data_IF_163231849502
#
_entry.id   IF_163231849502
#
_cell.length_a   1.000
_cell.length_b   1.000
_cell.length_c   1.000
_cell.angle_alpha   90.00
_cell.angle_beta   90.00
_cell.angle_gamma   90.00
#
_symmetry.space_group_name_H-M   'P 1'
#
loop_
_entity.id
_entity.type
_entity.pdbx_description
1 polymer ?
#
# COMPACT_ATOMS: atom_id res chain seq x y z
N UNK A 1 -21.01 -5.42 -17.15
CA UNK A 1 -19.94 -6.05 -16.90
C UNK A 1 -20.35 -7.32 -15.82
N UNK A 2 -20.16 -8.42 -16.18
CA UNK A 2 -20.52 -9.42 -15.34
C UNK A 2 -19.64 -10.40 -14.83
N UNK A 3 -18.89 -9.59 -13.63
CA UNK A 3 -18.23 -9.78 -12.49
C UNK A 3 -18.98 -9.84 -11.20
N UNK A 4 -18.94 -11.54 -10.47
CA UNK A 4 -19.57 -10.86 -9.12
C UNK A 4 -18.65 -10.32 -8.50
N UNK A 5 -18.94 -9.28 -7.17
CA UNK A 5 -18.30 -8.61 -6.67
C UNK A 5 -18.60 -9.07 -5.18
N UNK A 6 -17.11 -9.46 -4.82
CA UNK A 6 -16.81 -9.94 -2.95
C UNK A 6 -16.24 -8.48 -2.31
N UNK A 7 -16.83 -8.00 -1.45
CA UNK A 7 -16.70 -6.63 -0.53
C UNK A 7 -16.54 -7.26 0.70
N UNK A 8 -14.97 -6.85 0.80
CA UNK A 8 -14.34 -7.41 2.46
C UNK A 8 -14.56 -6.19 3.16
N UNK A 9 -15.34 -5.39 4.39
CA UNK A 9 -14.96 -4.36 4.67
C UNK A 9 -15.53 -4.54 6.48
N UNK A 10 -14.81 -4.08 7.44
CA UNK A 10 -15.54 -4.29 9.07
C UNK A 10 -16.59 -2.77 9.72
N UNK A 11 -16.04 -1.37 8.84
CA UNK A 11 -16.63 -0.31 9.03
C UNK A 11 -17.84 0.32 8.90
N UNK A 12 -19.29 -0.38 9.76
CA UNK A 12 -20.37 -0.35 9.76
C UNK A 12 -20.86 1.21 9.55
N UNK A 13 -19.91 2.36 9.64
CA UNK A 13 -20.10 3.76 9.10
C UNK A 13 -20.30 3.98 7.47
N UNK A 14 -19.97 2.91 6.63
CA UNK A 14 -20.04 3.17 5.49
C UNK A 14 -21.20 2.60 4.18
N UNK A 15 -20.87 3.31 3.13
CA UNK A 15 -21.91 2.88 2.26
C UNK A 15 -21.46 1.50 1.76
N UNK A 16 -20.36 1.32 1.58
CA UNK A 16 -19.70 -0.04 1.36
C UNK A 16 -19.84 -1.11 1.52
N UNK A 17 -21.02 -0.83 3.08
CA UNK A 17 -20.82 -1.96 3.78
C UNK A 17 -22.21 -2.37 3.79
N UNK A 18 -23.06 -1.89 2.55
CA UNK A 18 -24.80 -2.14 2.23
C UNK A 18 -24.80 -2.93 1.76
N UNK A 19 -25.75 -4.09 1.35
CA UNK A 19 -25.60 -5.46 1.40
C UNK A 19 -26.46 -5.07 -0.73
N UNK A 20 -26.57 -4.05 -1.01
CA UNK A 20 -27.04 -3.66 -2.12
C UNK A 20 -25.74 -3.02 -3.09
N UNK A 21 -24.36 -3.02 -2.04
CA UNK A 21 -23.18 -2.57 -3.16
C UNK A 21 -22.68 -3.34 -3.94
N UNK A 22 -22.65 -5.23 -3.17
CA UNK A 22 -22.15 -6.20 -3.99
C UNK A 22 -22.38 -7.21 -4.04
N UNK A 23 -22.49 -8.09 -4.31
CA UNK A 23 -23.11 -9.53 -4.84
C UNK A 23 -22.92 -10.47 -3.29
N UNK A 24 -21.89 -10.14 -3.01
CA UNK A 24 -21.44 -10.94 -1.16
C UNK A 24 -20.80 -9.76 -0.78
N UNK A 25 -20.76 -9.68 0.62
CA UNK A 25 -20.33 -8.52 1.27
C UNK A 25 -19.71 -9.58 2.60
N UNK A 26 -18.74 -9.64 3.08
CA UNK A 26 -18.40 -10.24 4.23
C UNK A 26 -18.12 -8.85 5.38
N UNK A 27 -18.77 -9.12 6.41
CA UNK A 27 -18.44 -8.09 7.35
C UNK A 27 -17.23 -8.78 8.73
N UNK A 28 -16.40 -8.59 7.98
CA UNK A 28 -15.06 -8.97 8.93
C UNK A 28 -13.84 -7.95 8.49
N UNK A 29 -12.93 -8.41 10.04
CA UNK A 29 -11.55 -7.13 9.74
C UNK A 29 -10.94 -7.78 9.08
N UNK A 30 -10.14 -6.72 8.75
CA UNK A 30 -9.16 -7.24 7.29
C UNK A 30 -8.13 -7.12 8.02
N UNK A 31 -7.90 -8.47 8.74
CA UNK A 31 -6.48 -9.45 8.58
C UNK A 31 -6.58 -10.38 7.64
N UNK A 32 -5.16 -10.47 7.75
CA UNK A 32 -4.79 -11.88 7.08
C UNK A 32 -5.60 -13.37 6.68
N UNK A 33 -5.65 -13.80 8.29
CA UNK A 33 -6.00 -14.99 8.17
C UNK A 33 -7.60 -15.48 8.11
N UNK A 34 -8.02 -14.31 7.85
CA UNK A 34 -9.67 -14.17 7.65
C UNK A 34 -9.92 -13.86 5.69
N UNK A 35 -9.22 -13.12 5.58
CA UNK A 35 -8.93 -12.37 4.32
C UNK A 35 -8.67 -14.05 3.47
N UNK A 36 -7.56 -14.57 4.02
CA UNK A 36 -7.04 -15.93 3.37
C UNK A 36 -8.23 -16.93 3.16
N UNK A 37 -8.72 -17.22 4.23
CA UNK A 37 -9.95 -18.24 4.55
C UNK A 37 -11.10 -17.68 3.24
N UNK A 38 -11.66 -16.90 3.26
CA UNK A 38 -12.53 -15.99 2.40
C UNK A 38 -11.82 -16.43 0.76
N UNK A 39 -10.61 -16.15 0.52
CA UNK A 39 -9.71 -16.57 -0.91
C UNK A 39 -9.55 -17.84 -1.27
N UNK A 40 -9.25 -18.94 -0.31
CA UNK A 40 -9.75 -20.50 -0.32
C UNK A 40 -10.96 -20.97 -0.55
N UNK A 41 -12.06 -19.89 -0.07
CA UNK A 41 -13.52 -20.47 -0.47
C UNK A 41 -13.88 -20.09 -1.44
N UNK A 42 -13.85 -18.57 -1.77
CA UNK A 42 -14.27 -18.19 -3.31
C UNK A 42 -13.24 -18.35 -4.31
N UNK A 43 -12.66 -18.52 -3.96
CA UNK A 43 -11.33 -18.67 -5.39
C UNK A 43 -11.65 -17.62 -6.51
N UNK A 44 -11.09 -16.28 -5.89
CA UNK A 44 -11.56 -14.78 -7.07
C UNK A 44 -10.66 -15.52 -7.51
N UNK A 45 -11.04 -14.65 -9.02
CA UNK A 45 -10.22 -14.34 -10.39
C UNK A 45 -8.88 -13.17 -10.15
N UNK A 46 -9.72 -12.34 -9.15
CA UNK A 46 -8.25 -11.22 -8.77
C UNK A 46 -8.88 -10.77 -7.24
N UNK A 47 -7.81 -9.72 -6.71
CA UNK A 47 -8.28 -9.15 -5.51
C UNK A 47 -7.83 -7.61 -6.34
N UNK A 48 -8.57 -6.55 -5.91
CA UNK A 48 -8.31 -5.24 -5.58
C UNK A 48 -8.09 -4.94 -4.33
N UNK A 49 -6.61 -4.17 -4.10
CA UNK A 49 -5.98 -3.38 -2.93
C UNK A 49 -5.91 -1.96 -2.53
N UNK A 50 -5.54 -1.41 -4.01
CA UNK A 50 -5.42 0.20 -4.16
C UNK A 50 -6.81 1.06 -3.74
N UNK A 51 -7.67 0.37 -3.27
CA UNK A 51 -9.17 1.30 -2.84
C UNK A 51 -9.27 1.25 -1.12
N UNK A 52 -8.34 0.45 -0.16
CA UNK A 52 -8.73 0.00 0.70
C UNK A 52 -7.68 0.81 1.70
N UNK A 53 -7.05 1.63 1.32
CA UNK A 53 -5.98 2.57 1.83
C UNK A 53 -4.81 1.41 2.65
N UNK A 54 -4.04 2.14 3.64
CA UNK A 54 -2.91 1.30 4.23
C UNK A 54 -3.27 0.09 4.53
N UNK A 55 -4.34 -0.28 5.00
CA UNK A 55 -4.27 -1.87 5.37
C UNK A 55 -4.72 -2.59 4.42
N UNK A 56 -5.44 -2.15 3.14
CA UNK A 56 -5.30 -3.31 2.17
C UNK A 56 -3.71 -3.32 1.47
N UNK A 57 -3.40 -1.90 1.41
CA UNK A 57 -1.71 -2.15 0.87
C UNK A 57 -1.14 -3.07 1.44
N UNK A 58 -1.11 -3.33 2.79
CA UNK A 58 -0.25 -4.04 3.59
C UNK A 58 -0.64 -5.86 3.92
N UNK A 59 -1.90 -5.40 3.11
CA UNK A 59 -2.12 -7.15 2.43
C UNK A 59 -1.58 -7.48 1.36
N UNK A 60 -1.07 -6.39 0.26
CA UNK A 60 -0.66 -6.43 -0.67
C UNK A 60 0.83 -7.53 -1.24
N UNK A 61 1.35 -7.35 -0.41
CA UNK A 61 2.91 -8.23 0.11
C UNK A 61 2.25 -9.58 0.11
N UNK A 62 1.44 -9.85 1.64
CA UNK A 62 1.00 -10.97 1.14
C UNK A 62 0.17 -12.03 0.25
N UNK A 63 -0.79 -11.28 -0.07
CA UNK A 63 -1.11 -11.68 -1.73
C UNK A 63 -0.20 -12.50 -2.30
N UNK A 64 0.36 -11.39 -2.91
CA UNK A 64 1.65 -11.25 -3.77
C UNK A 64 2.36 -12.84 -3.30
N UNK A 65 2.84 -12.67 -2.59
CA UNK A 65 3.34 -13.77 -1.65
C UNK A 65 3.14 -15.34 -2.15
N UNK A 66 1.44 -15.09 -1.62
CA UNK A 66 0.91 -16.74 -1.85
C UNK A 66 0.34 -16.69 -3.29
N UNK A 67 0.43 -16.13 -4.20
CA UNK A 67 0.13 -16.14 -5.67
C UNK A 67 -1.26 -15.77 -6.04
N UNK A 68 -1.85 -14.83 -5.24
CA UNK A 68 -2.53 -14.19 -5.10
C UNK A 68 -3.05 -13.45 -6.27
N UNK A 69 -3.65 -13.05 -7.26
CA UNK A 69 -3.54 -12.26 -8.45
C UNK A 69 -4.28 -11.08 -7.77
N UNK A 70 -3.16 -9.83 -7.85
CA UNK A 70 -3.71 -8.60 -7.62
C UNK A 70 -4.03 -7.98 -8.97
N UNK A 71 -5.26 -6.89 -9.00
CA UNK A 71 -5.89 -6.75 -10.28
C UNK A 71 -5.48 -4.83 -10.57
N UNK A 72 -4.88 -4.90 -11.36
CA UNK A 72 -4.45 -3.41 -11.38
C UNK A 72 -3.42 -3.10 -10.74
N UNK A 73 -2.69 -2.24 -10.25
CA UNK A 73 -1.10 -1.95 -9.75
C UNK A 73 -0.95 -3.19 -9.38
N UNK A 74 0.38 -3.61 -9.83
CA UNK A 74 1.07 -4.47 -8.80
C UNK A 74 1.68 -4.37 -7.42
N UNK A 75 2.01 -5.62 -6.58
CA UNK A 75 2.28 -4.93 -5.44
C UNK A 75 3.44 -4.76 -5.57
N UNK A 76 4.67 -5.13 -6.56
CA UNK A 76 5.89 -4.74 -6.86
C UNK A 76 5.96 -3.16 -7.22
N UNK A 77 4.65 -2.63 -8.49
CA UNK A 77 5.06 -1.07 -8.21
C UNK A 77 4.72 -0.30 -7.43
N UNK A 78 3.64 -0.96 -6.24
CA UNK A 78 2.71 -0.02 -5.26
C UNK A 78 4.25 0.17 -4.06
N UNK A 79 4.79 -1.20 -3.82
CA UNK A 79 6.25 -1.18 -2.88
C UNK A 79 7.69 -0.32 -3.07
N UNK A 80 7.47 -0.68 -5.03
CA UNK A 80 8.31 0.45 -5.36
C UNK A 80 8.12 1.86 -5.34
N UNK A 81 6.89 2.50 -5.30
CA UNK A 81 6.27 4.09 -5.13
C UNK A 81 6.27 4.33 -3.49
N UNK A 82 6.08 3.22 -2.47
CA UNK A 82 6.44 3.45 -1.25
C UNK A 82 7.70 3.28 -1.11
N UNK A 83 8.60 2.63 -1.01
CA UNK A 83 10.46 2.65 -0.64
C UNK A 83 10.69 4.08 -1.46
N UNK A 84 10.81 5.17 -0.70
CA UNK A 84 11.53 6.22 -1.09
C UNK A 84 12.95 5.72 -1.87
N UNK A 85 13.96 5.15 -1.16
CA UNK A 85 15.10 5.09 -2.24
C UNK A 85 14.77 4.74 -3.27
N UNK A 86 14.27 3.40 -3.23
CA UNK A 86 14.38 2.90 -4.96
C UNK A 86 13.11 4.23 -5.69
N UNK A 87 12.39 4.32 -5.20
CA UNK A 87 11.53 5.75 -6.40
C UNK A 87 12.41 6.75 -6.38
N UNK A 88 13.22 7.79 -5.67
CA UNK A 88 14.36 7.91 -6.18
C UNK A 88 15.47 7.81 -6.92
N UNK A 89 15.85 6.81 -7.11
CA UNK A 89 16.51 5.81 -8.14
C UNK A 89 15.75 6.04 -9.59
N UNK A 90 14.35 5.52 -9.31
CA UNK A 90 13.90 5.23 -10.35
C UNK A 90 13.51 6.84 -11.15
N UNK A 91 13.47 8.02 -10.05
CA UNK A 91 13.11 9.32 -10.75
C UNK A 91 14.54 9.79 -11.42
N UNK A 92 15.57 9.57 -10.70
CA UNK A 92 17.02 9.56 -11.27
C UNK A 92 17.28 9.01 -13.00
N UNK A 93 16.91 8.41 -12.85
CA UNK A 93 16.93 6.63 -14.03
C UNK A 93 15.96 7.60 -15.20
N UNK A 94 14.96 8.02 -14.97
CA UNK A 94 13.92 8.90 -16.05
C UNK A 94 14.42 10.34 -16.13
N UNK A 95 15.91 10.79 -15.58
CA UNK A 95 15.92 11.97 -15.79
C UNK A 95 14.67 13.25 -14.89
N UNK A 96 14.08 12.59 -14.18
CA UNK A 96 13.33 13.36 -13.05
C UNK A 96 13.33 13.95 -12.29
N UNK A 97 13.48 15.53 -11.90
CA UNK A 97 14.44 16.26 -11.20
C UNK A 97 13.29 15.76 -9.73
N UNK A 98 14.21 15.67 -8.79
CA UNK A 98 13.75 15.31 -7.45
C UNK A 98 14.43 16.29 -5.81
N UNK A 99 13.73 16.22 -4.93
CA UNK A 99 14.51 17.22 -4.07
C UNK A 99 15.55 16.63 -2.99
N UNK A 100 16.79 17.14 -2.74
CA UNK A 100 17.48 16.21 -2.46
C UNK A 100 17.15 15.65 -0.96
N UNK A 101 18.26 14.31 -0.45
CA UNK A 101 17.19 13.98 0.65
C UNK A 101 18.61 13.05 1.18
N UNK A 102 18.16 13.11 2.14
CA UNK A 102 19.17 11.56 2.91
C UNK A 102 18.78 11.27 4.14
N UNK A 103 18.87 10.06 4.61
CA UNK A 103 18.46 9.58 5.78
C UNK A 103 19.91 9.45 7.23
N UNK A 104 19.35 9.52 8.33
CA UNK A 104 19.75 10.05 9.47
C UNK A 104 19.44 9.29 11.07
N UNK A 105 20.44 8.41 11.63
CA UNK A 105 20.04 7.88 12.84
C UNK A 105 20.38 8.87 14.18
N UNK A 106 20.69 9.72 14.06
CA UNK A 106 21.70 10.72 14.68
C UNK A 106 21.24 11.95 14.31
N UNK A 107 21.29 12.73 15.88
CA UNK A 107 21.08 14.09 15.79
C UNK A 107 21.98 15.35 15.02
N UNK A 108 23.57 14.12 15.64
CA UNK A 108 24.43 14.94 14.63
C UNK A 108 24.44 14.90 13.72
N UNK A 109 24.05 13.44 12.47
CA UNK A 109 24.62 13.63 11.15
C UNK A 109 22.87 14.22 10.69
N UNK A 110 21.89 14.68 11.62
CA UNK A 110 21.08 15.17 11.06
C UNK A 110 21.62 17.02 10.92
N UNK A 111 22.32 17.26 11.62
CA UNK A 111 22.62 18.94 11.48
C UNK A 111 23.91 18.88 10.41
N UNK A 112 24.86 17.69 10.01
CA UNK A 112 25.35 17.93 9.10
C UNK A 112 25.10 17.58 7.84
N UNK A 113 23.55 17.29 7.76
CA UNK A 113 22.80 17.39 6.76
C UNK A 113 22.12 17.94 6.34
N UNK A 114 21.52 19.09 7.39
CA UNK A 114 20.72 20.42 7.39
C UNK A 114 22.05 21.16 6.67
N UNK A 115 23.31 21.61 7.26
CA UNK A 115 24.10 22.23 6.26
C UNK A 115 24.44 21.69 5.01
N UNK A 116 24.54 20.69 4.63
CA UNK A 116 24.60 20.28 3.02
C UNK A 116 23.48 20.36 2.55
N UNK A 117 22.23 20.71 2.99
CA UNK A 117 20.84 20.90 1.79
C UNK A 117 20.44 21.84 2.19
N UNK A 118 20.99 23.00 3.03
CA UNK A 118 20.55 24.13 3.42
C UNK A 118 18.59 24.40 4.23
N UNK A 119 18.66 25.26 4.73
CA UNK A 119 17.84 24.90 5.28
C UNK A 119 16.63 26.47 4.11
N UNK A 120 15.24 25.90 4.89
CA UNK A 120 14.43 24.91 5.25
C UNK A 120 14.50 23.56 4.39
N UNK A 121 14.64 22.77 5.50
CA UNK A 121 14.82 21.27 5.50
C UNK A 121 12.80 20.29 6.03
N UNK A 122 12.41 19.80 5.39
CA UNK A 122 11.18 19.05 5.41
C UNK A 122 11.60 17.36 6.50
N UNK A 123 11.56 17.05 7.83
CA UNK A 123 11.98 15.98 8.92
C UNK A 123 10.52 14.84 8.57
N UNK A 124 10.95 13.68 8.32
CA UNK A 124 10.06 12.90 8.69
C UNK A 124 10.48 11.62 9.43
N UNK A 125 9.86 11.18 10.06
CA UNK A 125 10.06 10.13 10.86
C UNK A 125 10.13 9.00 10.23
N UNK A 126 11.01 7.59 10.53
CA UNK A 126 11.02 6.80 9.63
C UNK A 126 10.41 5.57 10.82
N UNK A 127 9.42 4.62 10.43
CA UNK A 127 8.93 3.78 10.90
C UNK A 127 9.05 2.61 10.51
N UNK A 128 10.20 1.72 10.93
CA UNK A 128 10.49 0.80 10.73
C UNK A 128 10.23 -0.54 11.58
#
# INVERSE_FOLDING_TARGET
>A
MGYETIMINCNPETVSTDFDTADKLFFEPVFWEHIYDIIKMEKPEGVIVQLGGQTALKLAEKLDKYGVKIVGTSFKALDLAEDRGRFSELLADNNIPYPEFGVVESAEEALDLANELNFPILVRLLMY
#
